data_IF_834375394902
#
_entry.id   IF_834375394902
#
_cell.length_a   1.000
_cell.length_b   1.000
_cell.length_c   1.000
_cell.angle_alpha   90.00
_cell.angle_beta   90.00
_cell.angle_gamma   90.00
#
_symmetry.space_group_name_H-M   'P 1'
#
loop_
_entity.id
_entity.type
_entity.pdbx_description
1 polymer ?
#
# COMPACT_ATOMS: atom_id res chain seq x y z
N UNK A 1 -9.92 -13.88 -5.07
CA UNK A 1 -8.52 -13.19 -5.96
C UNK A 1 -9.39 -12.57 -7.03
N UNK A 2 -8.60 -11.60 -7.54
CA UNK A 2 -8.95 -10.67 -8.68
C UNK A 2 -10.36 -9.23 -8.43
N UNK A 3 -10.04 -8.82 -7.44
CA UNK A 3 -10.87 -7.75 -7.46
C UNK A 3 -11.43 -7.27 -8.54
N UNK A 4 -10.64 -6.38 -9.44
CA UNK A 4 -10.99 -5.89 -10.28
C UNK A 4 -11.64 -6.71 -11.67
N UNK A 5 -12.06 -8.30 -11.29
CA UNK A 5 -12.93 -8.97 -12.15
C UNK A 5 -14.18 -8.86 -11.61
N UNK A 6 -14.52 -7.87 -10.32
CA UNK A 6 -16.00 -7.99 -10.06
C UNK A 6 -16.50 -6.67 -10.51
N UNK A 7 -17.52 -6.82 -11.04
CA UNK A 7 -19.06 -5.71 -11.72
C UNK A 7 -18.66 -5.06 -11.00
N UNK A 8 -18.59 -3.01 -11.26
CA UNK A 8 -18.61 -2.08 -11.00
C UNK A 8 -19.78 -2.07 -9.58
N UNK A 9 -20.93 -2.26 -10.24
CA UNK A 9 -22.22 -2.41 -9.14
C UNK A 9 -22.46 -3.19 -8.31
N UNK A 10 -21.15 -4.27 -8.16
CA UNK A 10 -20.90 -5.60 -6.69
C UNK A 10 -21.41 -5.24 -5.77
N UNK A 11 -21.41 -3.54 -5.42
CA UNK A 11 -21.58 -2.89 -4.03
C UNK A 11 -20.51 -3.24 -2.92
N UNK A 12 -19.51 -2.91 -3.44
CA UNK A 12 -17.95 -4.06 -2.23
C UNK A 12 -17.93 -2.30 -1.20
N UNK A 13 -18.23 -1.43 -1.86
CA UNK A 13 -18.13 -0.17 -1.26
C UNK A 13 -19.42 0.11 -0.41
N UNK A 14 -20.22 -0.93 -0.57
CA UNK A 14 -21.51 -0.67 1.21
C UNK A 14 -21.42 -1.62 1.71
N UNK A 15 -20.96 -3.29 1.24
CA UNK A 15 -19.93 -4.18 2.17
C UNK A 15 -18.74 -3.89 2.71
N UNK A 16 -18.09 -2.91 2.92
CA UNK A 16 -17.01 -2.51 3.23
C UNK A 16 -17.54 -1.35 4.26
N UNK A 17 -18.71 -0.69 3.77
CA UNK A 17 -18.54 0.70 4.78
C UNK A 17 -19.31 -0.41 6.07
N UNK A 18 -20.71 -1.07 5.78
CA UNK A 18 -21.42 -1.49 6.61
C UNK A 18 -20.96 -3.12 7.04
N UNK A 19 -20.26 -3.76 6.57
CA UNK A 19 -19.48 -4.75 7.21
C UNK A 19 -18.85 -4.85 8.39
N UNK A 20 -18.03 -3.56 8.41
CA UNK A 20 -17.26 -2.90 9.98
C UNK A 20 -18.25 -2.90 10.70
N UNK A 21 -19.33 -2.69 10.90
CA UNK A 21 -20.07 -2.88 12.00
C UNK A 21 -20.60 -3.85 12.45
N UNK A 22 -20.83 -5.03 11.52
CA UNK A 22 -21.00 -6.00 11.61
C UNK A 22 -20.16 -7.29 12.33
N UNK A 23 -18.87 -6.94 11.87
CA UNK A 23 -17.26 -7.66 12.40
C UNK A 23 -17.05 -8.39 10.99
N UNK A 24 -17.85 -7.68 9.96
CA UNK A 24 -17.14 -8.33 8.84
C UNK A 24 -15.39 -7.90 8.76
N UNK A 25 -14.70 -9.15 7.90
CA UNK A 25 -13.45 -8.43 7.62
C UNK A 25 -13.35 -8.86 5.60
N UNK A 26 -12.67 -7.95 5.03
CA UNK A 26 -12.75 -8.20 3.85
C UNK A 26 -10.96 -7.97 3.32
N UNK A 27 -10.49 -8.50 2.79
CA UNK A 27 -9.58 -9.12 1.79
C UNK A 27 -9.41 -8.79 0.25
N UNK A 28 -8.65 -7.78 -0.32
CA UNK A 28 -8.75 -6.94 -1.48
C UNK A 28 -7.13 -7.44 -2.16
N UNK A 29 -7.32 -8.16 -3.23
CA UNK A 29 -6.11 -8.60 -4.08
C UNK A 29 -6.04 -7.75 -4.93
N UNK A 30 -5.25 -7.27 -5.17
CA UNK A 30 -4.67 -6.32 -6.87
C UNK A 30 -3.62 -6.70 -7.00
N UNK A 31 -3.47 -6.22 -8.94
CA UNK A 31 -2.33 -6.61 -9.21
C UNK A 31 -1.53 -5.19 -9.34
N UNK A 32 -1.95 -4.06 -9.61
CA UNK A 32 -1.74 -3.01 -9.69
C UNK A 32 -2.43 -1.57 -9.13
N UNK A 33 -2.00 -0.62 -9.37
CA UNK A 33 -3.31 0.42 -8.86
C UNK A 33 -4.09 0.94 -9.61
N UNK A 34 -4.01 0.82 -11.13
CA UNK A 34 -4.79 1.18 -12.34
C UNK A 34 -5.99 -0.23 -12.60
N UNK A 35 -5.90 -1.21 -11.76
CA UNK A 35 -7.22 -1.72 -11.61
C UNK A 35 -8.12 -1.66 -10.41
N UNK A 36 -7.42 -0.79 -9.45
CA UNK A 36 -8.54 -0.37 -8.83
C UNK A 36 -9.96 0.86 -9.59
N UNK A 37 -8.85 1.67 -9.79
CA UNK A 37 -9.68 2.39 -10.96
C UNK A 37 -10.65 1.65 -11.74
N UNK A 38 -10.42 0.37 -12.50
CA UNK A 38 -10.80 0.32 -13.59
C UNK A 38 -12.07 -0.79 -13.27
N UNK A 39 -12.21 -0.76 -12.05
CA UNK A 39 -13.44 -1.18 -10.72
C UNK A 39 -14.51 -0.13 -10.73
N UNK A 40 -14.48 1.42 -11.51
CA UNK A 40 -14.97 2.07 -11.13
C UNK A 40 -15.44 2.36 -12.68
N UNK A 41 -14.90 1.81 -13.67
CA UNK A 41 -15.27 2.44 -15.16
C UNK A 41 -16.48 2.33 -15.63
N UNK A 42 -16.73 4.23 -16.34
CA UNK A 42 -17.72 4.45 -16.50
C UNK A 42 -18.25 5.63 -15.67
N UNK A 43 -17.87 5.78 -14.62
CA UNK A 43 -18.14 6.64 -13.64
C UNK A 43 -17.58 8.30 -14.12
N UNK A 44 -18.03 9.00 -13.50
CA UNK A 44 -17.09 10.35 -13.27
C UNK A 44 -16.00 10.57 -13.00
N UNK A 45 -16.24 9.99 -11.67
CA UNK A 45 -15.11 10.12 -10.55
C UNK A 45 -14.33 8.79 -10.39
N UNK A 46 -14.20 7.67 -11.58
CA UNK A 46 -13.60 6.79 -11.24
C UNK A 46 -12.43 6.51 -10.25
N UNK A 47 -11.16 7.36 -10.85
CA UNK A 47 -10.02 7.90 -9.71
C UNK A 47 -10.54 7.89 -8.23
N UNK A 48 -10.95 9.22 -8.09
CA UNK A 48 -11.56 9.58 -6.62
C UNK A 48 -12.54 8.27 -5.91
N UNK A 49 -13.01 7.74 -6.39
CA UNK A 49 -14.18 6.50 -6.07
C UNK A 49 -13.42 5.52 -5.50
N UNK A 50 -12.27 4.69 -6.56
CA UNK A 50 -11.35 3.64 -6.32
C UNK A 50 -10.08 4.16 -5.08
N UNK A 51 -9.77 5.33 -4.71
CA UNK A 51 -8.66 6.14 -3.80
C UNK A 51 -9.68 5.88 -2.59
N UNK A 52 -10.86 6.18 -2.17
CA UNK A 52 -12.58 5.98 -1.18
C UNK A 52 -12.16 4.79 -1.27
N UNK A 53 -12.69 3.88 -1.71
CA UNK A 53 -12.57 2.39 -1.61
C UNK A 53 -11.51 1.69 -0.96
N UNK A 54 -9.96 2.35 -1.49
CA UNK A 54 -8.88 2.01 -0.72
C UNK A 54 -8.34 2.31 0.76
N UNK A 55 -9.01 3.62 0.66
CA UNK A 55 -9.16 4.45 2.02
C UNK A 55 -9.76 3.63 3.26
N UNK A 56 -10.56 2.93 2.74
CA UNK A 56 -11.53 1.94 4.06
C UNK A 56 -10.60 0.22 4.61
N UNK A 57 -9.55 0.23 4.20
CA UNK A 57 -8.75 -0.92 4.03
C UNK A 57 -7.65 -0.47 5.64
N UNK A 58 -8.07 -0.37 6.25
CA UNK A 58 -6.81 -0.08 7.51
C UNK A 58 -5.83 -0.89 7.13
N UNK A 59 -4.70 -2.30 6.47
CA UNK A 59 -4.08 -2.86 6.64
C UNK A 59 -3.60 -2.87 5.20
N UNK A 60 -2.44 -3.11 5.20
CA UNK A 60 -1.87 -2.93 3.31
C UNK A 60 -1.10 -4.12 3.72
N UNK A 61 -0.75 -4.82 2.60
CA UNK A 61 0.49 -5.48 2.14
C UNK A 61 0.94 -5.26 0.88
N UNK A 62 2.08 -4.39 0.52
CA UNK A 62 2.71 -4.60 -0.30
C UNK A 62 3.41 -5.33 -0.99
N UNK A 63 3.30 -6.10 -1.84
CA UNK A 63 5.05 -6.89 -2.56
C UNK A 63 5.31 -5.72 -3.86
N UNK A 64 6.22 -6.73 -4.60
CA UNK A 64 7.08 -6.38 -5.60
C UNK A 64 6.32 -5.28 -6.39
N UNK A 65 6.25 -4.33 -6.47
CA UNK A 65 5.56 -3.68 -7.85
C UNK A 65 5.87 -3.14 -9.10
N UNK A 66 5.12 -3.70 -9.57
CA UNK A 66 5.66 -3.63 -11.05
C UNK A 66 5.82 -2.06 -12.01
N UNK A 67 5.37 -0.68 -11.66
CA UNK A 67 5.54 0.74 -11.87
C UNK A 67 6.18 1.39 -10.84
N UNK A 68 6.62 2.48 -10.92
CA UNK A 68 6.78 3.84 -10.86
C UNK A 68 5.82 4.33 -9.57
N UNK A 69 4.65 4.28 -10.55
CA UNK A 69 3.38 4.31 -9.74
C UNK A 69 2.80 3.18 -8.68
N UNK A 70 3.05 2.24 -8.98
CA UNK A 70 2.77 1.45 -8.47
C UNK A 70 3.87 1.37 -6.96
N UNK A 71 4.93 1.91 -7.03
CA UNK A 71 5.92 2.11 -5.68
C UNK A 71 5.12 3.20 -4.98
N UNK A 72 4.89 4.53 -6.30
CA UNK A 72 4.37 5.89 -5.14
C UNK A 72 2.91 5.59 -4.39
N UNK A 73 2.27 4.69 -4.95
CA UNK A 73 0.92 3.83 -4.45
C UNK A 73 0.83 3.02 -3.11
N UNK A 74 1.76 2.33 -3.16
CA UNK A 74 2.37 1.35 -2.19
C UNK A 74 2.98 1.80 -1.09
N UNK A 75 4.32 3.03 -1.46
CA UNK A 75 4.35 4.01 0.00
C UNK A 75 3.37 4.99 0.76
N UNK A 76 1.98 5.55 -0.18
CA UNK A 76 1.10 6.36 0.27
C UNK A 76 0.53 5.16 0.90
N UNK A 77 0.33 4.61 0.37
CA UNK A 77 -0.43 4.08 1.34
C UNK A 77 0.29 2.62 3.26
N UNK A 78 1.65 2.60 2.89
CA UNK A 78 1.86 2.00 4.00
C UNK A 78 2.37 2.61 4.91
N UNK A 79 2.17 4.59 4.42
CA UNK A 79 1.58 5.78 5.56
C UNK A 79 3.02 6.11 5.30
N UNK A 80 2.87 7.57 6.28
CA UNK A 80 4.24 8.15 6.44
C UNK A 80 4.49 8.28 8.32
N UNK A 81 5.75 8.54 8.38
CA UNK A 81 6.20 8.79 9.42
C UNK A 81 7.03 9.78 9.89
N UNK A 82 7.17 10.91 11.23
CA UNK A 82 8.23 11.43 11.48
C UNK A 82 9.98 10.89 11.00
N UNK A 83 10.40 11.84 10.32
CA UNK A 83 11.53 11.62 10.31
C UNK A 83 12.96 12.75 10.71
N UNK A 84 13.61 12.23 10.71
CA UNK A 84 14.76 13.38 11.03
C UNK A 84 15.66 12.93 9.89
N UNK A 85 16.03 14.38 8.95
CA UNK A 85 16.95 14.12 7.92
C UNK A 85 18.23 15.33 8.48
N UNK A 86 19.36 14.73 8.24
CA UNK A 86 20.46 15.69 8.32
C UNK A 86 21.18 15.54 7.23
N UNK A 87 21.11 17.04 6.83
CA UNK A 87 21.27 17.43 5.44
C UNK A 87 23.10 18.04 5.98
N UNK A 88 24.31 17.86 5.15
CA UNK A 88 25.11 18.25 5.50
C UNK A 88 25.50 18.99 4.40
N UNK A 89 26.26 20.85 4.71
CA UNK A 89 26.73 21.48 4.22
C UNK A 89 27.86 21.28 3.22
N UNK A 90 27.75 21.36 2.12
CA UNK A 90 29.43 21.02 0.87
C UNK A 90 30.53 22.02 1.32
N UNK A 91 29.84 23.20 2.49
CA UNK A 91 31.44 23.71 2.53
C UNK A 91 31.42 23.03 4.40
N UNK A 92 33.31 23.08 4.63
CA UNK A 92 33.57 22.92 5.76
C UNK A 92 32.71 23.47 7.27
N UNK A 93 32.25 25.14 6.80
CA UNK A 93 31.99 26.09 7.62
C UNK A 93 30.48 25.98 8.17
N UNK A 94 29.37 25.10 7.45
CA UNK A 94 28.26 25.06 7.67
C UNK A 94 27.82 23.71 8.68
N UNK A 95 27.32 24.08 9.28
CA UNK A 95 26.99 23.09 10.57
C UNK A 95 26.03 22.39 9.63
N UNK A 96 25.91 20.36 10.34
CA UNK A 96 24.52 20.54 9.54
C UNK A 96 22.87 20.61 9.85
N UNK A 97 22.30 20.39 9.21
CA UNK A 97 21.00 21.24 9.46
C UNK A 97 20.37 20.09 9.70
N UNK A 98 19.12 19.85 10.52
CA UNK A 98 18.38 18.81 10.93
C UNK A 98 17.07 19.26 10.20
N UNK A 99 16.15 18.31 9.83
CA UNK A 99 14.58 18.62 9.43
C UNK A 99 13.64 17.46 9.63
N UNK A 100 12.81 17.77 10.09
CA UNK A 100 11.83 17.17 10.75
C UNK A 100 10.61 17.00 9.27
N UNK A 101 11.23 15.62 8.59
CA UNK A 101 9.86 15.52 7.35
C UNK A 101 9.58 14.05 7.74
N UNK A 102 8.43 14.43 7.34
CA UNK A 102 7.18 13.43 6.93
C UNK A 102 6.81 12.72 5.82
N UNK A 103 7.60 11.29 5.73
CA UNK A 103 7.80 10.69 4.71
C UNK A 103 7.80 8.87 4.78
N UNK A 104 7.47 8.44 4.00
CA UNK A 104 7.28 6.81 4.04
C UNK A 104 8.64 6.28 4.67
N UNK A 105 8.67 5.79 5.60
CA UNK A 105 10.31 4.48 6.13
C UNK A 105 10.32 3.84 5.01
N UNK A 106 9.90 3.09 3.74
CA UNK A 106 10.09 2.41 3.14
C UNK A 106 10.42 2.73 1.65
N UNK A 107 11.63 3.04 1.46
CA UNK A 107 12.13 3.63 0.30
C UNK A 107 11.64 2.64 -0.97
N UNK A 108 11.45 3.47 -2.11
CA UNK A 108 11.16 3.26 -3.92
C UNK A 108 12.33 1.91 -3.67
N UNK A 109 13.93 2.00 -4.15
CA UNK A 109 14.51 1.21 -3.79
C UNK A 109 14.41 -0.04 -3.00
N UNK A 110 13.31 -0.24 -2.02
CA UNK A 110 13.53 -1.03 -0.95
C UNK A 110 12.44 -1.87 -1.79
N UNK A 111 11.42 -1.35 -1.63
CA UNK A 111 10.22 -1.72 -2.75
C UNK A 111 10.40 -2.09 -3.71
N UNK A 112 11.21 -1.74 -4.45
CA UNK A 112 11.62 -2.42 -5.63
C UNK A 112 12.84 -3.55 -5.94
N UNK A 113 13.24 -3.98 -4.46
CA UNK A 113 14.19 -4.82 -4.56
C UNK A 113 13.84 -6.42 -3.69
N UNK A 114 11.92 -6.14 -3.26
CA UNK A 114 11.61 -7.39 -2.79
C UNK A 114 11.43 -8.59 -3.91
N UNK A 115 11.89 -9.48 -3.28
CA UNK A 115 11.96 -10.88 -3.54
C UNK A 115 10.88 -11.48 -3.60
N UNK A 116 10.57 -12.61 -4.41
CA UNK A 116 9.37 -13.84 -4.38
C UNK A 116 9.42 -14.18 -2.75
N UNK A 117 8.04 -14.23 -2.26
CA UNK A 117 7.82 -14.50 -0.71
C UNK A 117 8.30 -13.37 0.37
N UNK A 118 8.43 -12.11 -0.23
CA UNK A 118 9.08 -11.31 0.65
C UNK A 118 7.62 -9.95 0.88
N UNK A 119 7.12 -9.13 1.40
CA UNK A 119 6.58 -7.90 1.14
C UNK A 119 6.38 -7.36 2.85
N UNK A 120 6.31 -5.80 2.31
CA UNK A 120 6.42 -5.00 2.87
C UNK A 120 4.24 -4.40 3.91
N UNK A 121 4.41 -5.04 5.04
CA UNK A 121 3.40 -5.19 5.69
C UNK A 121 2.99 -4.14 6.96
N UNK A 122 2.15 -2.92 6.65
CA UNK A 122 1.26 -2.54 7.55
C UNK A 122 0.18 -2.59 8.14
N UNK A 123 -0.14 -2.82 9.70
CA UNK A 123 -1.31 -3.15 10.16
C UNK A 123 -1.82 -2.11 11.16
N UNK A 124 -2.95 -1.47 10.56
CA UNK A 124 -3.70 -0.11 11.37
C UNK A 124 -2.52 0.77 11.32
N UNK A 125 -2.48 1.01 13.16
CA UNK A 125 -1.50 2.57 13.14
C UNK A 125 -0.01 2.35 13.21
N UNK A 126 0.21 0.64 12.96
CA UNK A 126 1.63 -0.06 13.32
C UNK A 126 2.55 0.79 12.24
N UNK A 127 3.68 0.95 11.97
CA UNK A 127 5.21 1.29 11.54
C UNK A 127 5.02 0.11 10.08
N UNK A 128 5.29 0.24 9.13
CA UNK A 128 5.58 -0.90 7.88
C UNK A 128 6.67 -1.48 8.55
N UNK A 129 6.60 -3.03 8.64
CA UNK A 129 7.63 -3.78 8.66
C UNK A 129 7.60 -5.00 7.51
N UNK A 130 9.30 -5.54 7.04
CA UNK A 130 8.54 -6.21 6.41
C UNK A 130 9.03 -7.75 6.59
N UNK A 131 8.22 -8.69 5.84
CA UNK A 131 7.60 -10.03 6.08
C UNK A 131 8.06 -10.98 4.84
N UNK A 132 8.76 -12.26 5.52
CA UNK A 132 8.67 -13.54 4.52
C UNK A 132 7.30 -14.09 4.80
N UNK A 133 7.43 -14.79 3.65
CA UNK A 133 6.59 -15.77 3.79
C UNK A 133 7.25 -17.00 2.93
N UNK A 134 6.96 -17.93 3.98
CA UNK A 134 8.02 -19.51 3.78
C UNK A 134 6.57 -20.37 2.59
N UNK A 135 7.46 -20.79 1.81
CA UNK A 135 6.90 -21.43 1.03
C UNK A 135 6.50 -22.73 1.66
N UNK A 136 5.40 -22.91 2.59
CA UNK A 136 5.06 -24.58 2.92
C UNK A 136 4.86 -25.18 1.92
N UNK A 137 5.91 -26.37 1.76
CA UNK A 137 6.02 -27.65 1.25
C UNK A 137 4.56 -28.53 1.46
N UNK A 138 3.33 -28.32 0.24
CA UNK A 138 2.83 -28.92 0.63
C UNK A 138 3.03 -30.80 -0.13
N UNK A 139 3.27 -31.03 1.09
CA UNK A 139 3.68 -32.52 0.75
C UNK A 139 3.07 -33.40 0.30
N UNK A 140 2.31 -33.64 -0.56
CA UNK A 140 1.02 -34.05 -1.55
C UNK A 140 0.85 -35.43 -0.75
N UNK A 141 0.18 -35.61 -0.04
CA UNK A 141 -0.77 -36.76 0.65
C UNK A 141 -1.57 -37.09 -0.25
#
# INVERSE_FOLDING_TARGET
DEAAALPADYGLEKLLALGRDRGGRVLCTLQNHDQAAAMFAGRLSMQSDADNMLSQFSSVMAFHPNSSRDVEFARDRLGKTDMIVTTFGLSRYEPPHAAHVQDCPVTPRQLMALKAGEAYVRLRDYAPAKVYFEKEQCDGK
#
